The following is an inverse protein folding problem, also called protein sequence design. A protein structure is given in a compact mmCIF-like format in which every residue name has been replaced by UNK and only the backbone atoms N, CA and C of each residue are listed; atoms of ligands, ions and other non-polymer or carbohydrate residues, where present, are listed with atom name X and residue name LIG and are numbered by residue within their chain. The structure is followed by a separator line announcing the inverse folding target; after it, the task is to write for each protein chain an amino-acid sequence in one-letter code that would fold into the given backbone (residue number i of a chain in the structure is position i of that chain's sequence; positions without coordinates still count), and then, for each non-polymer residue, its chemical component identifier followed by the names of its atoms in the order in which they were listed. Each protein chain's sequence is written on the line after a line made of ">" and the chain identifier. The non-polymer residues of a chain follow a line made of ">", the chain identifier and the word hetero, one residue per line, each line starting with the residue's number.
data_IF_376320373164
#
_entry.id   IF_376320373164
#
_cell.length_a   1.000
_cell.length_b   1.000
_cell.length_c   1.000
_cell.angle_alpha   90.00
_cell.angle_beta   90.00
_cell.angle_gamma   90.00
#
_symmetry.space_group_name_H-M   'P 1'
#
loop_
_entity.id
_entity.type
_entity.pdbx_description
1 polymer ?
#
# COMPACT_ATOMS: atom_id res chain seq x y z
N UNK A 1 -18.06 30.15 -0.87
CA UNK A 1 -17.78 29.00 -1.03
C UNK A 1 -18.05 28.01 -0.16
N UNK A 2 -18.70 26.89 -0.56
CA UNK A 2 -18.65 25.22 0.52
C UNK A 2 -17.51 24.65 0.60
N UNK A 3 -16.66 24.25 1.81
CA UNK A 3 -15.67 23.84 1.33
C UNK A 3 -15.09 22.41 0.64
N UNK A 4 -14.54 22.66 -0.14
CA UNK A 4 -13.86 21.79 -1.36
C UNK A 4 -14.14 20.24 -0.56
N UNK A 5 -14.70 19.11 -0.97
CA UNK A 5 -14.48 17.79 -0.38
C UNK A 5 -12.97 17.43 -0.60
N UNK A 6 -12.63 17.39 0.39
CA UNK A 6 -11.01 16.84 0.40
C UNK A 6 -10.86 15.73 0.45
N UNK A 7 -10.06 14.90 -0.33
CA UNK A 7 -10.33 13.72 -0.49
C UNK A 7 -8.62 13.14 -0.02
N UNK A 8 -8.50 12.08 0.81
CA UNK A 8 -6.42 11.85 1.13
C UNK A 8 -7.05 10.29 0.79
N UNK A 9 -5.63 10.50 -0.36
CA UNK A 9 -5.54 8.70 -0.22
C UNK A 9 -4.22 8.65 0.78
N UNK A 10 -4.42 7.26 1.25
CA UNK A 10 -3.52 6.37 2.02
C UNK A 10 -2.87 5.74 1.46
N UNK A 11 -1.41 6.00 1.20
CA UNK A 11 -0.38 5.22 1.30
C UNK A 11 0.51 4.13 1.91
N UNK A 12 -0.15 3.15 1.73
CA UNK A 12 1.21 2.20 2.51
C UNK A 12 2.54 1.64 2.05
N UNK A 13 3.63 1.89 2.15
CA UNK A 13 5.26 1.44 2.01
C UNK A 13 5.27 0.29 2.96
N UNK A 14 5.61 -0.76 2.67
CA UNK A 14 6.42 -1.58 3.34
C UNK A 14 8.01 -1.91 2.64
N UNK A 15 9.10 -1.99 3.34
CA UNK A 15 10.08 -2.25 2.51
C UNK A 15 11.24 -3.63 3.56
N UNK A 16 11.64 -4.16 3.13
CA UNK A 16 12.18 -5.63 4.23
C UNK A 16 13.70 -4.90 4.74
N UNK A 17 14.28 -4.79 5.45
CA UNK A 17 15.55 -4.59 5.82
C UNK A 17 15.92 -5.24 6.97
N UNK A 18 17.29 -6.43 6.85
CA UNK A 18 17.35 -7.49 7.49
C UNK A 18 17.90 -7.17 8.87
N UNK A 19 18.21 -5.65 9.23
CA UNK A 19 18.97 -5.45 10.45
C UNK A 19 17.93 -4.57 11.41
N UNK A 20 17.01 -4.59 11.38
CA UNK A 20 15.75 -3.93 11.66
C UNK A 20 15.01 -5.02 12.82
N UNK A 21 14.59 -5.18 13.98
CA UNK A 21 14.53 -5.90 14.38
C UNK A 21 12.55 -6.31 14.16
N UNK A 22 12.04 -7.31 14.44
CA UNK A 22 10.89 -7.44 13.29
C UNK A 22 9.48 -6.85 14.50
N UNK A 23 10.19 -7.02 15.69
CA UNK A 23 9.18 -6.46 16.63
C UNK A 23 9.47 -5.13 16.91
N UNK A 24 9.96 -4.37 16.17
CA UNK A 24 10.45 -3.02 16.33
C UNK A 24 10.56 -2.39 15.25
N UNK A 25 9.59 -2.66 14.25
CA UNK A 25 9.67 -1.54 12.73
C UNK A 25 9.95 -0.06 13.13
N UNK A 26 10.54 0.85 11.74
CA UNK A 26 10.24 2.18 12.11
C UNK A 26 9.44 2.46 11.03
N UNK A 27 8.60 3.04 11.80
CA UNK A 27 7.41 3.88 11.22
C UNK A 27 7.13 5.30 11.12
N UNK A 28 7.07 6.01 9.85
CA UNK A 28 7.32 7.32 9.57
C UNK A 28 5.65 7.15 8.85
N UNK A 29 5.10 8.82 9.12
CA UNK A 29 3.81 9.14 8.90
C UNK A 29 4.06 10.60 7.68
N UNK A 30 3.92 10.85 6.50
CA UNK A 30 4.13 12.03 6.16
C UNK A 30 3.01 12.23 5.00
N UNK A 31 2.54 13.79 5.27
CA UNK A 31 1.44 14.33 4.22
C UNK A 31 1.77 15.28 2.94
N UNK A 32 1.35 14.85 1.85
CA UNK A 32 2.42 15.32 0.88
C UNK A 32 0.72 15.68 -0.06
N UNK A 33 1.24 16.94 -1.03
CA UNK A 33 0.66 17.83 -1.96
C UNK A 33 0.36 16.98 -2.96
N UNK A 34 1.21 16.37 -3.34
CA UNK A 34 1.62 15.70 -4.64
C UNK A 34 2.05 13.65 -4.65
N UNK A 35 1.45 13.06 -5.09
CA UNK A 35 1.50 11.72 -5.60
C UNK A 35 3.29 11.31 -5.34
N UNK A 36 3.58 10.09 -4.12
CA UNK A 36 5.23 9.83 -4.24
C UNK A 36 5.31 9.21 -5.82
N UNK A 37 5.22 9.46 -6.57
CA UNK A 37 5.42 8.73 -7.87
C UNK A 37 6.96 8.63 -8.45
N UNK A 38 7.83 9.78 -8.07
CA UNK A 38 9.27 9.98 -8.40
C UNK A 38 10.27 8.62 -7.47
N UNK A 39 9.37 8.27 -6.30
CA UNK A 39 10.19 7.37 -5.76
C UNK A 39 9.47 5.81 -5.84
N UNK A 40 8.83 5.42 -6.15
CA UNK A 40 8.03 4.54 -6.58
C UNK A 40 8.15 3.42 -8.24
N UNK A 41 9.58 4.36 -8.79
CA UNK A 41 10.10 4.03 -9.47
C UNK A 41 9.48 2.43 -10.55
N UNK A 42 9.58 1.39 -9.83
CA UNK A 42 9.93 0.07 -10.16
C UNK A 42 8.09 -0.60 -10.53
N UNK A 43 7.44 0.38 -9.81
CA UNK A 43 5.85 0.54 -9.55
C UNK A 43 4.63 1.22 -10.00
N UNK A 44 5.54 2.32 -10.55
CA UNK A 44 4.68 3.29 -11.24
C UNK A 44 3.36 3.61 -12.36
N UNK A 45 3.92 2.81 -13.06
CA UNK A 45 3.08 2.28 -14.48
C UNK A 45 1.48 1.62 -13.19
N UNK A 46 1.36 0.68 -12.32
CA UNK A 46 0.74 0.40 -11.71
C UNK A 46 -0.13 0.94 -10.96
N UNK A 47 0.83 2.14 -10.09
CA UNK A 47 0.56 3.32 -9.18
C UNK A 47 -0.26 4.01 -10.04
N UNK A 48 -0.02 4.30 -11.30
CA UNK A 48 -0.97 5.61 -12.12
C UNK A 48 -2.10 4.95 -12.50
N UNK A 49 -2.27 3.78 -12.53
CA UNK A 49 -2.88 3.43 -13.50
C UNK A 49 -4.33 2.98 -12.07
N UNK A 50 -3.78 2.43 -10.86
CA UNK A 50 -4.58 2.52 -9.55
C UNK A 50 -5.36 3.93 -9.02
N UNK A 51 -4.01 4.67 -9.35
CA UNK A 51 -4.95 5.96 -9.00
C UNK A 51 -5.45 6.78 -9.36
N UNK A 52 -5.28 6.36 -11.46
CA UNK A 52 -6.59 6.87 -12.09
C UNK A 52 -7.85 5.98 -11.98
N UNK A 53 -7.98 5.37 -11.10
CA UNK A 53 -9.35 3.90 -10.98
C UNK A 53 -9.98 4.73 -9.86
N UNK A 54 -9.08 5.30 -9.25
CA UNK A 54 -9.74 6.02 -7.64
C UNK A 54 -9.65 7.20 -7.83
N UNK A 55 -9.26 7.74 -8.69
CA UNK A 55 -9.61 9.38 -9.01
C UNK A 55 -10.50 9.40 -9.80
N UNK A 56 -11.03 8.60 -10.81
CA UNK A 56 -12.21 8.74 -11.28
C UNK A 56 -13.55 8.50 -10.79
N UNK A 57 -13.54 7.92 -9.74
CA UNK A 57 -14.85 8.21 -8.11
C UNK A 57 -15.10 9.15 -7.69
N UNK A 58 -14.21 10.05 -7.93
CA UNK A 58 -13.96 11.44 -7.23
C UNK A 58 -14.83 12.65 -8.26
N UNK A 59 -15.45 13.45 -7.54
CA UNK A 59 -15.81 14.93 -8.33
C UNK A 59 -14.52 15.49 -8.90
N UNK A 60 -14.68 15.61 -10.50
CA UNK A 60 -13.29 16.50 -10.72
C UNK A 60 -12.21 17.80 -10.16
N UNK A 61 -13.51 18.36 -9.22
CA UNK A 61 -12.58 19.15 -8.78
C UNK A 61 -12.63 19.43 -6.93
N UNK A 62 -12.28 17.70 -6.90
CA UNK A 62 -11.91 17.43 -5.35
C UNK A 62 -10.59 18.01 -5.07
N UNK A 63 -10.73 18.19 -3.57
CA UNK A 63 -9.43 18.82 -3.11
C UNK A 63 -8.33 17.35 -2.60
N UNK A 64 -7.57 16.95 -3.32
CA UNK A 64 -6.79 15.82 -3.51
C UNK A 64 -5.74 15.96 -2.11
N UNK A 65 -4.94 15.22 -1.29
CA UNK A 65 -4.21 15.00 -0.59
C UNK A 65 -3.38 13.28 -0.87
N UNK A 66 -2.24 13.58 -0.65
CA UNK A 66 -1.72 11.86 -0.31
C UNK A 66 -1.03 11.93 1.34
N UNK A 67 -1.47 10.70 2.13
CA UNK A 67 -0.79 10.08 3.27
C UNK A 67 0.02 8.81 2.92
N UNK A 68 1.05 9.28 3.13
CA UNK A 68 2.15 7.94 3.19
C UNK A 68 2.59 7.72 4.47
N UNK A 69 2.51 6.20 4.31
CA UNK A 69 2.82 5.91 5.62
C UNK A 69 3.87 4.86 5.20
N UNK A 70 4.93 5.20 5.31
CA UNK A 70 6.44 4.06 5.27
C UNK A 70 6.83 3.24 6.85
N UNK A 71 6.86 1.94 6.58
CA UNK A 71 6.82 1.13 7.65
C UNK A 71 8.58 0.46 7.23
N UNK A 72 9.33 -0.01 8.05
CA UNK A 72 10.36 -0.29 7.45
C UNK A 72 10.58 -1.68 8.35
N UNK A 73 10.91 -2.85 8.22
CA UNK A 73 10.89 -3.78 8.83
C UNK A 73 11.97 -5.05 8.80
N UNK A 74 12.89 -5.72 9.71
CA UNK A 74 12.99 -7.09 9.76
C UNK A 74 12.25 -8.21 9.23
N UNK A 75 10.78 -7.85 9.82
CA UNK A 75 9.63 -9.23 9.36
C UNK A 75 9.83 -9.74 7.99
N UNK A 76 10.16 -11.02 7.84
CA UNK A 76 10.76 -11.51 6.88
C UNK A 76 9.25 -12.12 6.25
N UNK A 77 8.34 -12.57 7.22
CA UNK A 77 7.02 -13.14 6.70
C UNK A 77 6.75 -12.70 5.72
N UNK A 78 6.60 -10.89 6.46
CA UNK A 78 5.54 -10.08 5.71
C UNK A 78 5.72 -9.82 4.15
N UNK A 79 6.79 -10.28 3.99
CA UNK A 79 6.99 -10.44 2.73
C UNK A 79 7.71 -11.47 1.38
N UNK A 80 7.25 -12.84 2.39
CA UNK A 80 7.21 -14.15 1.75
C UNK A 80 5.51 -14.14 1.35
N UNK A 81 5.52 -14.31 0.14
CA UNK A 81 3.87 -14.98 -0.79
C UNK A 81 4.20 -15.81 -1.64
N UNK A 82 2.87 -16.91 -1.66
CA UNK A 82 3.40 -17.72 -2.30
C UNK A 82 4.97 -18.49 -2.78
N UNK A 83 5.20 -18.79 -1.70
CA UNK A 83 6.90 -19.16 -1.49
C UNK A 83 7.97 -18.38 -2.26
N UNK A 84 7.50 -17.23 -2.92
CA UNK A 84 8.34 -15.70 -3.28
C UNK A 84 8.67 -14.86 -2.55
N UNK A 85 9.77 -14.79 -2.05
CA UNK A 85 10.35 -13.63 -1.20
C UNK A 85 10.50 -12.29 -2.03
N UNK A 86 9.25 -11.19 -1.47
CA UNK A 86 9.77 -9.91 -1.73
C UNK A 86 10.56 -9.30 -1.21
N UNK A 87 10.80 -7.56 -1.43
CA UNK A 87 11.61 -6.80 -0.68
C UNK A 87 10.47 -5.90 -0.05
N UNK A 88 9.58 -5.54 -1.50
CA UNK A 88 8.80 -4.22 -1.24
C UNK A 88 7.13 -4.39 -1.41
N UNK A 89 6.70 -3.72 -0.32
CA UNK A 89 5.10 -3.71 -0.83
C UNK A 89 4.45 -2.40 -0.68
N UNK A 90 3.30 -2.54 -1.75
CA UNK A 90 2.96 -0.66 -1.87
C UNK A 90 1.46 -1.29 -1.49
N UNK A 91 0.59 -0.47 -0.51
CA UNK A 91 -1.27 -0.27 -0.73
C UNK A 91 -1.31 0.66 -1.15
N UNK A 92 -2.41 0.76 -1.73
CA UNK A 92 -3.50 2.29 -1.70
C UNK A 92 -4.74 1.75 -1.21
N UNK A 93 -5.08 2.36 -0.33
CA UNK A 93 -5.94 2.49 0.56
C UNK A 93 -6.86 3.63 -0.09
N UNK A 94 -8.16 3.04 -0.79
CA UNK A 94 -8.74 3.35 -0.97
C UNK A 94 -9.86 3.19 -0.38
N UNK A 95 -11.32 3.93 -0.34
CA UNK A 95 -12.51 4.28 0.92
C UNK A 95 -13.13 2.81 0.77
N UNK A 96 -13.58 2.06 -0.01
CA UNK A 96 -14.11 0.80 -0.51
C UNK A 96 -12.81 -0.48 -0.68
N UNK A 97 -11.90 0.22 -1.60
CA UNK A 97 -10.61 -1.37 -2.06
C UNK A 97 -9.21 -0.74 -1.68
N UNK A 98 -9.14 -2.27 -1.40
CA UNK A 98 -7.42 -2.05 -1.00
C UNK A 98 -6.71 -2.60 -2.56
N UNK A 99 -6.29 -1.87 -2.94
CA UNK A 99 -4.84 -2.42 -4.07
C UNK A 99 -3.76 -2.23 -3.30
N UNK A 100 -3.19 -3.61 -4.01
CA UNK A 100 -1.71 -3.85 -3.49
C UNK A 100 -0.90 -4.45 -4.90
N UNK A 101 0.45 -4.11 -4.09
CA UNK A 101 1.37 -4.94 -4.87
C UNK A 101 3.09 -5.60 -4.17
N UNK A 102 3.17 -6.28 -4.62
CA UNK A 102 4.30 -6.86 -3.70
C UNK A 102 5.29 -6.83 -5.13
N UNK A 103 6.97 -6.24 -4.95
CA UNK A 103 7.56 -6.47 -5.25
C UNK A 103 8.97 -6.47 -5.24
N UNK A 104 9.95 -6.17 -6.21
CA UNK A 104 11.57 -6.78 -5.38
C UNK A 104 12.25 -5.20 -6.16
N UNK A 105 13.40 -5.08 -5.50
CA UNK A 105 14.57 -4.45 -5.86
C UNK A 105 15.63 -5.36 -7.32
N UNK A 106 14.60 -6.37 -7.69
CA UNK A 106 15.80 -6.89 -8.65
C UNK A 106 15.27 -6.82 -10.29
N UNK A 107 16.49 -7.30 -11.07
CA UNK A 107 16.43 -7.19 -12.47
C UNK A 107 14.85 -7.82 -12.74
N UNK A 108 15.12 -9.22 -12.14
CA UNK A 108 13.75 -10.16 -12.50
C UNK A 108 12.44 -9.20 -11.34
N UNK A 109 11.92 -8.39 -12.55
CA UNK A 109 10.60 -7.05 -12.14
C UNK A 109 9.54 -8.43 -11.53
N UNK A 110 9.83 -9.49 -10.93
CA UNK A 110 8.78 -10.04 -10.27
C UNK A 110 7.87 -9.27 -9.50
N UNK A 111 6.60 -9.44 -9.96
CA UNK A 111 5.10 -8.32 -9.09
C UNK A 111 4.53 -9.16 -9.06
N UNK A 112 3.40 -8.95 -7.56
CA UNK A 112 2.55 -10.05 -7.59
C UNK A 112 1.36 -8.75 -7.35
N UNK A 113 0.21 -8.57 -7.85
CA UNK A 113 -0.68 -7.32 -7.77
C UNK A 113 -2.02 -8.11 -7.23
N UNK A 114 -2.48 -7.21 -6.62
CA UNK A 114 -4.09 -7.31 -6.73
C UNK A 114 -5.04 -6.37 -6.06
N UNK A 115 -6.26 -6.62 -5.85
CA UNK A 115 -7.48 -6.02 -5.18
C UNK A 115 -8.20 -6.52 -4.63
N UNK A 116 -8.86 -5.94 -3.29
CA UNK A 116 -10.05 -6.22 -3.06
C UNK A 116 -10.91 -5.53 -2.19
N UNK A 117 -12.18 -5.64 -1.95
CA UNK A 117 -13.05 -4.95 -1.08
C UNK A 117 -12.57 -5.40 0.48
N UNK A 118 -12.34 -4.36 0.94
CA UNK A 118 -12.35 -4.83 2.79
C UNK A 118 -12.51 -3.26 3.17
N UNK A 119 -13.41 -3.45 4.42
CA UNK A 119 -13.37 -2.48 4.71
C UNK A 119 -12.59 -2.25 5.89
N UNK A 120 -11.64 -1.33 5.54
CA UNK A 120 -10.82 -0.93 6.76
C UNK A 120 -10.79 0.52 7.04
N UNK A 121 -11.61 0.61 8.63
CA UNK A 121 -11.45 2.07 9.21
C UNK A 121 -9.94 2.29 9.47
N UNK A 122 -9.31 3.08 8.85
CA UNK A 122 -7.79 3.76 9.57
C UNK A 122 -7.88 4.67 9.91
N UNK A 123 -7.79 5.29 11.63
CA UNK A 123 -6.79 6.58 12.03
C UNK A 123 -4.95 6.32 12.04
N UNK A 124 -4.22 7.55 11.88
CA UNK A 124 -3.12 7.54 11.45
C UNK A 124 -2.27 6.65 13.66
N UNK A 125 -3.12 6.60 14.14
CA UNK A 125 -3.36 5.90 15.10
C UNK A 125 -3.25 4.33 14.95
N UNK A 126 -4.18 4.20 14.28
CA UNK A 126 -4.65 2.92 13.82
C UNK A 126 -3.94 1.82 12.63
N UNK A 127 -2.85 2.76 11.78
CA UNK A 127 -2.32 1.92 11.28
C UNK A 127 -1.29 1.70 11.73
N UNK A 128 -0.61 1.83 13.12
CA UNK A 128 0.78 1.57 13.17
C UNK A 128 -0.09 -0.40 13.96
N UNK A 129 -1.02 -0.48 14.03
CA UNK A 129 -1.42 -1.56 15.47
C UNK A 129 -2.02 -2.51 13.78
N UNK A 130 -2.76 -1.60 13.23
CA UNK A 130 -3.80 -2.69 12.23
C UNK A 130 -3.35 -2.97 11.03
N UNK A 131 -1.56 -2.43 10.64
CA UNK A 131 -1.40 -3.10 9.10
C UNK A 131 -0.65 -4.30 9.25
N UNK A 132 -0.63 -5.38 10.11
CA UNK A 132 -0.14 -6.57 10.27
C UNK A 132 -1.75 -7.36 9.45
N UNK A 133 -2.71 -7.03 10.32
CA UNK A 133 -4.12 -7.61 10.04
C UNK A 133 -4.52 -7.11 8.61
N UNK A 134 -4.20 -6.21 8.12
CA UNK A 134 -4.77 -5.67 7.22
C UNK A 134 -3.19 -6.67 5.30
N UNK A 135 -2.11 -7.07 5.86
CA UNK A 135 -1.69 -7.66 5.44
C UNK A 135 -1.70 -9.80 5.39
N UNK A 136 -2.36 -9.70 6.65
CA UNK A 136 -2.98 -11.18 6.69
C UNK A 136 -4.08 -11.01 6.16
N UNK A 137 -4.87 -10.54 5.81
CA UNK A 137 -5.65 -10.44 5.27
C UNK A 137 -5.60 -10.50 3.39
N UNK A 138 -4.68 -9.51 3.04
CA UNK A 138 -4.19 -9.43 1.75
C UNK A 138 -3.87 -10.98 1.56
N UNK A 139 -2.43 -11.25 2.08
CA UNK A 139 -1.94 -12.45 1.61
C UNK A 139 -3.14 -14.04 2.04
N UNK A 140 -3.96 -13.96 2.60
CA UNK A 140 -5.07 -15.18 2.38
C UNK A 140 -5.87 -14.69 1.56
N UNK A 141 -6.01 -13.55 0.95
CA UNK A 141 -6.91 -13.18 -0.35
C UNK A 141 -6.14 -13.55 -1.55
N UNK A 142 -4.41 -13.49 -1.59
CA UNK A 142 -3.70 -14.44 -2.71
C UNK A 142 -3.93 -15.25 -3.00
N UNK A 143 -3.40 -16.24 -1.43
CA UNK A 143 -3.97 -17.60 -1.36
C UNK A 143 -4.96 -18.32 -1.83
N UNK A 144 -6.09 -17.92 -1.94
CA UNK A 144 -7.39 -18.26 -2.21
C UNK A 144 -7.44 -17.96 -3.95
N UNK A 145 -6.93 -16.80 -4.12
CA UNK A 145 -6.60 -17.03 -6.21
C UNK A 145 -6.23 -18.44 -6.72
N UNK A 146 -5.39 -19.32 -5.93
CA UNK A 146 -5.26 -20.41 -6.39
C UNK A 146 -5.57 -21.41 -6.56
N UNK A 147 -7.19 -21.41 -6.47
CA UNK A 147 -8.46 -22.31 -6.86
C UNK A 147 -9.00 -22.01 -8.44
N UNK A 148 -8.45 -22.28 -9.35
CA UNK A 148 -8.75 -22.78 -10.66
C UNK A 148 -6.97 -22.91 -11.52
#
# INVERSE_FOLDING_TARGET
>A
MAPREKVEFVLVRLAFVPYINPLYPRISYQIRKHAPTGSIIQVRDWFEHVMMRERSKLPPDANIRYAEWRIITGDMELFQVQGVRFDKIMLVLGEENISWVFYQNTPLFRRIEGSACFPVSYCGCCLNNQYLDIMAKIKQTVSRKKIR
#
